data_IF_275128572253
#
_entry.id   IF_275128572253
#
_cell.length_a   1.000
_cell.length_b   1.000
_cell.length_c   1.000
_cell.angle_alpha   90.00
_cell.angle_beta   90.00
_cell.angle_gamma   90.00
#
_symmetry.space_group_name_H-M   'P 1'
#
loop_
_entity.id
_entity.type
_entity.pdbx_description
1 polymer ?
#
# COMPACT_ATOMS: atom_id res chain seq x y z
N UNK A 1 1.32 24.76 6.20
CA UNK A 1 1.78 22.86 6.64
C UNK A 1 0.76 22.42 5.92
N UNK A 2 1.17 21.72 4.56
CA UNK A 2 0.64 20.80 3.72
C UNK A 2 -0.59 20.18 4.30
N UNK A 3 -1.79 19.71 4.05
CA UNK A 3 -3.46 18.88 4.80
C UNK A 3 -3.15 17.64 4.81
N UNK A 4 -2.62 17.00 5.67
CA UNK A 4 -2.55 15.79 6.00
C UNK A 4 -3.61 14.78 6.19
N UNK A 5 -4.10 13.47 4.75
CA UNK A 5 -5.27 13.10 4.85
C UNK A 5 -5.01 11.74 4.92
N UNK A 6 -5.68 10.62 5.59
CA UNK A 6 -5.33 9.43 5.51
C UNK A 6 -5.75 8.80 4.12
N UNK A 7 -5.21 7.89 3.40
CA UNK A 7 -5.52 6.78 2.14
C UNK A 7 -6.83 6.63 2.06
N UNK A 8 -7.14 6.03 3.17
CA UNK A 8 -8.79 5.41 3.58
C UNK A 8 -9.86 6.37 3.00
N UNK A 9 -9.51 8.03 4.01
CA UNK A 9 -10.75 9.31 3.99
C UNK A 9 -10.67 9.16 1.96
N UNK A 10 -9.48 9.80 1.40
CA UNK A 10 -9.55 9.44 0.18
C UNK A 10 -10.13 8.36 -0.93
N UNK A 11 -10.00 7.07 -0.29
CA UNK A 11 -10.54 5.96 -1.04
C UNK A 11 -12.18 6.04 -0.79
N UNK A 12 -12.37 6.44 0.20
CA UNK A 12 -13.77 6.64 0.35
C UNK A 12 -14.97 7.55 -0.42
N UNK A 13 -13.83 9.05 -0.31
CA UNK A 13 -14.21 9.81 -1.63
C UNK A 13 -14.66 9.21 -3.08
N UNK A 14 -13.40 8.85 -3.38
CA UNK A 14 -13.32 8.21 -4.57
C UNK A 14 -14.14 7.43 -5.44
N UNK A 15 -14.73 6.46 -3.76
CA UNK A 15 -16.02 4.97 -4.30
C UNK A 15 -17.42 5.97 -4.23
N UNK A 16 -17.14 7.50 -3.81
CA UNK A 16 -18.70 7.69 -4.28
C UNK A 16 -18.91 8.11 -5.49
N UNK A 17 -17.57 8.63 -5.79
CA UNK A 17 -17.38 9.48 -7.56
C UNK A 17 -17.50 8.33 -8.71
N UNK A 18 -16.68 6.79 -8.29
CA UNK A 18 -16.98 5.53 -9.30
C UNK A 18 -18.58 5.75 -9.30
N UNK A 19 -19.47 4.92 -7.98
CA UNK A 19 -20.52 4.65 -7.97
C UNK A 19 -21.52 5.66 -8.72
N UNK A 20 -21.23 6.63 -8.54
CA UNK A 20 -21.54 7.94 -10.07
C UNK A 20 -21.78 7.56 -11.17
N UNK A 21 -19.95 7.53 -11.23
CA UNK A 21 -20.06 7.32 -12.76
C UNK A 21 -20.19 5.79 -13.43
N UNK A 22 -20.23 4.82 -12.79
CA UNK A 22 -19.94 3.36 -13.33
C UNK A 22 -21.33 2.53 -12.17
N UNK A 23 -22.41 1.98 -13.34
CA UNK A 23 -23.21 1.36 -12.80
C UNK A 23 -23.27 0.44 -11.95
N UNK A 24 -21.83 -0.22 -12.52
CA UNK A 24 -21.20 -1.88 -12.55
C UNK A 24 -20.94 -2.07 -11.00
N UNK A 25 -20.51 -0.66 -10.79
CA UNK A 25 -19.25 -0.68 -9.17
C UNK A 25 -20.54 -0.84 -8.12
N UNK A 26 -19.79 -1.99 -7.06
CA UNK A 26 -20.28 -2.20 -6.24
C UNK A 26 -19.68 -2.13 -4.76
N UNK A 27 -19.94 -1.55 -3.34
CA UNK A 27 -19.15 -1.26 -2.47
C UNK A 27 -19.44 -2.37 -1.18
N UNK A 28 -18.48 -3.31 -0.65
CA UNK A 28 -19.04 -4.28 0.61
C UNK A 28 -18.20 -3.85 1.67
N UNK A 29 -18.41 -4.36 2.77
CA UNK A 29 -17.87 -4.51 3.91
C UNK A 29 -18.42 -5.22 4.82
N UNK A 30 -17.50 -5.22 5.92
CA UNK A 30 -17.48 -6.32 6.77
C UNK A 30 -17.47 -5.67 8.31
N UNK A 31 -18.74 -4.96 8.15
CA UNK A 31 -19.19 -4.34 9.92
C UNK A 31 -17.97 -3.37 10.03
N UNK A 32 -17.22 -2.61 9.35
CA UNK A 32 -16.50 -1.56 9.37
C UNK A 32 -16.69 -0.15 8.95
N UNK A 33 -17.98 -0.59 7.96
CA UNK A 33 -17.57 0.87 7.47
C UNK A 33 -17.51 2.66 7.64
N UNK A 34 -17.62 2.28 8.80
CA UNK A 34 -16.90 4.00 9.57
C UNK A 34 -15.25 3.84 9.48
N UNK A 35 -14.85 2.86 9.49
CA UNK A 35 -13.42 2.85 9.86
C UNK A 35 -12.67 2.74 8.52
N UNK A 36 -13.50 2.44 7.30
CA UNK A 36 -12.95 1.96 6.19
C UNK A 36 -13.85 2.90 5.25
N UNK A 37 -14.29 3.91 5.78
CA UNK A 37 -14.90 5.10 5.47
C UNK A 37 -15.83 4.66 4.06
N UNK A 38 -16.31 3.44 3.72
CA UNK A 38 -17.46 3.27 2.86
C UNK A 38 -18.59 3.45 3.19
N UNK A 39 -18.74 3.91 4.66
CA UNK A 39 -20.06 4.41 5.10
C UNK A 39 -20.26 5.69 4.03
N UNK A 40 -19.50 6.32 3.69
CA UNK A 40 -20.09 7.30 2.63
C UNK A 40 -20.53 6.92 1.38
N UNK A 41 -20.97 6.02 1.14
CA UNK A 41 -21.02 5.02 -0.20
C UNK A 41 -22.83 4.50 0.52
N UNK A 42 -22.22 4.28 1.55
CA UNK A 42 -23.29 3.41 2.51
C UNK A 42 -24.78 4.81 2.55
N UNK A 43 -24.59 5.78 2.90
CA UNK A 43 -25.37 7.20 3.06
C UNK A 43 -25.99 7.43 1.84
N UNK A 44 -24.60 7.61 0.94
CA UNK A 44 -25.08 8.12 -0.53
C UNK A 44 -25.97 8.02 -1.42
N UNK A 45 -25.45 6.91 -1.71
CA UNK A 45 -25.95 5.35 -2.87
C UNK A 45 -26.16 4.22 -1.77
N UNK A 46 -27.07 3.72 -0.86
CA UNK A 46 -27.34 2.79 -0.23
C UNK A 46 -27.64 1.60 -1.12
N UNK A 47 -28.14 1.77 -1.67
CA UNK A 47 -28.73 0.69 -3.09
C UNK A 47 -27.57 0.00 -4.09
N UNK A 48 -26.01 0.47 -3.54
CA UNK A 48 -24.83 0.27 -4.65
C UNK A 48 -23.69 -0.15 -3.08
N UNK A 49 -24.55 -0.44 -1.82
CA UNK A 49 -23.55 -0.59 -0.60
C UNK A 49 -24.18 -2.31 -0.08
N UNK A 50 -23.21 -3.07 0.41
CA UNK A 50 -23.58 -4.26 1.36
C UNK A 50 -22.75 -4.33 2.01
N UNK A 51 -23.62 -4.57 3.34
CA UNK A 51 -22.76 -5.47 4.74
C UNK A 51 -23.45 -6.47 4.97
N UNK A 52 -21.95 -7.49 4.86
CA UNK A 52 -22.08 -8.84 5.01
C UNK A 52 -21.43 -8.94 7.09
N UNK A 53 -21.75 -8.00 7.40
CA UNK A 53 -21.42 -8.10 9.73
C UNK A 53 -19.98 -8.84 9.64
N UNK A 54 -19.83 -9.42 10.12
CA UNK A 54 -18.20 -9.95 10.93
C UNK A 54 -17.84 -11.39 10.31
N UNK A 55 -18.11 -11.15 8.80
CA UNK A 55 -17.82 -12.40 7.68
C UNK A 55 -17.09 -12.40 6.58
N UNK A 56 -15.77 -11.65 6.57
CA UNK A 56 -14.91 -11.45 5.56
C UNK A 56 -14.73 -12.76 4.40
N UNK A 57 -14.82 -13.47 4.77
CA UNK A 57 -14.32 -15.05 3.95
C UNK A 57 -15.85 -14.68 2.95
N UNK A 58 -16.98 -14.56 3.31
CA UNK A 58 -18.45 -14.70 2.61
C UNK A 58 -18.46 -13.63 2.23
N UNK A 59 -18.35 -12.77 2.22
CA UNK A 59 -18.18 -11.25 1.68
C UNK A 59 -17.44 -11.24 0.32
N UNK A 60 -16.09 -12.28 0.74
CA UNK A 60 -15.21 -12.30 -0.53
C UNK A 60 -15.70 -13.04 -1.84
N UNK A 61 -16.42 -14.48 -1.07
CA UNK A 61 -17.09 -14.95 -2.24
C UNK A 61 -18.27 -14.69 -2.71
N UNK A 62 -18.96 -13.69 -2.08
CA UNK A 62 -20.27 -12.92 -2.66
C UNK A 62 -19.38 -11.84 -4.03
N UNK A 63 -18.64 -11.31 -3.56
CA UNK A 63 -17.80 -10.37 -4.35
C UNK A 63 -17.42 -10.89 -5.53
N UNK A 64 -17.12 -12.29 -5.37
CA UNK A 64 -16.51 -13.27 -6.94
C UNK A 64 -17.71 -13.82 -7.19
N UNK A 65 -18.92 -14.06 -6.97
CA UNK A 65 -20.16 -14.26 -7.44
C UNK A 65 -20.63 -12.73 -8.38
N UNK A 66 -20.89 -11.72 -7.96
CA UNK A 66 -20.95 -10.74 -8.44
C UNK A 66 -20.02 -10.28 -9.53
N UNK A 67 -18.68 -10.54 -9.23
CA UNK A 67 -17.78 -10.27 -10.43
C UNK A 67 -18.45 -11.34 -11.59
N UNK A 68 -19.07 -12.30 -11.66
CA UNK A 68 -19.24 -12.94 -12.63
C UNK A 68 -20.65 -12.62 -13.50
N UNK A 69 -21.06 -11.85 -12.89
CA UNK A 69 -22.69 -11.20 -13.01
C UNK A 69 -22.39 -9.61 -14.01
N UNK A 70 -20.85 -9.21 -14.18
CA UNK A 70 -20.10 -8.48 -14.59
C UNK A 70 -20.37 -6.83 -13.99
N UNK A 71 -20.29 -7.15 -12.10
CA UNK A 71 -19.86 -6.02 -11.33
C UNK A 71 -18.91 -5.75 -11.23
N UNK A 72 -18.15 -4.86 -10.49
CA UNK A 72 -17.37 -4.86 -10.12
C UNK A 72 -17.44 -4.38 -8.58
N UNK A 73 -17.18 -5.40 -7.99
CA UNK A 73 -16.79 -5.43 -6.70
C UNK A 73 -16.21 -4.74 -5.73
N UNK A 74 -15.65 -4.07 -5.07
CA UNK A 74 -15.01 -3.03 -4.02
C UNK A 74 -15.36 -3.62 -3.04
N UNK A 75 -13.66 -4.65 -1.96
CA UNK A 75 -14.38 -5.36 -1.15
C UNK A 75 -13.64 -4.42 0.46
N UNK A 76 -14.09 -4.10 1.66
CA UNK A 76 -13.56 -3.76 2.25
C UNK A 76 -13.39 -3.74 3.86
N UNK A 77 -12.59 -4.16 4.37
CA UNK A 77 -12.07 -4.21 5.82
C UNK A 77 -10.87 -3.88 5.99
N UNK A 78 -10.43 -4.25 7.44
CA UNK A 78 -9.25 -4.58 7.75
C UNK A 78 -8.15 -5.11 7.04
N UNK A 79 -6.94 -5.01 7.10
CA UNK A 79 -5.44 -5.62 6.16
C UNK A 79 -5.53 -6.95 6.91
N UNK A 80 -5.50 -7.29 8.33
CA UNK A 80 -5.44 -8.39 8.91
C UNK A 80 -6.92 -8.94 8.35
N UNK A 81 -7.53 -9.17 8.45
CA UNK A 81 -8.82 -9.45 8.27
C UNK A 81 -9.44 -9.75 6.97
N UNK A 82 -8.98 -9.19 6.02
CA UNK A 82 -8.77 -9.45 4.06
C UNK A 82 -7.73 -10.47 4.25
N UNK A 83 -6.20 -10.37 4.57
CA UNK A 83 -5.30 -11.23 4.46
C UNK A 83 -4.92 -12.14 5.03
N UNK A 84 -5.47 -12.21 6.18
CA UNK A 84 -5.81 -12.92 7.47
C UNK A 84 -6.58 -13.89 7.15
N UNK A 85 -7.67 -13.22 7.61
CA UNK A 85 -9.30 -14.35 7.46
C UNK A 85 -9.81 -15.03 6.49
N UNK A 86 -9.65 -14.09 5.30
CA UNK A 86 -9.99 -13.93 4.01
C UNK A 86 -9.37 -14.70 3.13
N UNK A 87 -8.28 -15.02 3.59
CA UNK A 87 -6.95 -15.13 2.43
C UNK A 87 -7.15 -16.44 1.41
N UNK A 88 -7.86 -17.21 2.15
CA UNK A 88 -7.83 -19.05 0.81
C UNK A 88 -9.57 -18.41 0.11
N UNK A 89 -10.28 -17.77 0.40
CA UNK A 89 -11.18 -16.84 -0.65
C UNK A 89 -10.52 -15.74 -1.73
N UNK A 90 -9.81 -15.00 -0.92
CA UNK A 90 -9.35 -14.15 -2.02
C UNK A 90 -8.31 -14.91 -3.26
N UNK A 91 -7.76 -15.83 -2.32
CA UNK A 91 -6.71 -16.97 -3.54
C UNK A 91 -7.70 -17.71 -4.49
N UNK A 92 -8.37 -18.43 -4.28
CA UNK A 92 -9.30 -19.70 -5.11
C UNK A 92 -10.64 -19.02 -5.36
N UNK A 93 -11.41 -17.94 -4.42
CA UNK A 93 -12.84 -17.84 -5.16
C UNK A 93 -12.52 -16.34 -6.11
N UNK A 94 -11.15 -15.77 -5.71
CA UNK A 94 -11.11 -13.97 -6.88
C UNK A 94 -9.95 -14.61 -7.71
N UNK A 95 -8.86 -15.06 -7.08
CA UNK A 95 -7.67 -14.89 -7.55
C UNK A 95 -7.01 -16.12 -8.55
N UNK A 96 -7.56 -17.56 -8.10
CA UNK A 96 -7.83 -18.20 -9.45
C UNK A 96 -8.45 -18.35 -10.44
N UNK A 97 -9.90 -17.91 -10.45
CA UNK A 97 -10.34 -18.02 -11.86
C UNK A 97 -10.23 -16.50 -12.04
N UNK A 98 -9.26 -15.38 -12.09
CA UNK A 98 -9.25 -14.66 -12.27
C UNK A 98 -10.04 -13.25 -11.89
N UNK A 99 -10.95 -13.12 -11.71
CA UNK A 99 -12.72 -12.53 -11.15
C UNK A 99 -11.89 -11.30 -10.98
N UNK A 100 -12.52 -10.10 -11.40
CA UNK A 100 -12.68 -8.81 -11.42
C UNK A 100 -12.90 -8.07 -10.12
N UNK A 101 -12.40 -8.57 -8.86
CA UNK A 101 -12.52 -8.22 -7.27
C UNK A 101 -11.64 -7.17 -6.76
N UNK A 102 -11.92 -5.78 -6.69
CA UNK A 102 -10.91 -5.24 -5.82
C UNK A 102 -11.09 -5.24 -4.71
N UNK A 103 -10.02 -5.58 -3.48
CA UNK A 103 -9.69 -5.78 -2.19
C UNK A 103 -9.05 -5.15 -1.71
N UNK A 104 -9.62 -4.02 -1.18
CA UNK A 104 -9.52 -2.25 -0.58
C UNK A 104 -9.44 -2.57 1.03
N UNK A 105 -8.18 -3.09 1.65
CA UNK A 105 -7.41 -3.30 2.43
C UNK A 105 -7.31 -2.05 3.67
N UNK A 106 -8.43 -1.67 4.37
CA UNK A 106 -7.32 -0.43 5.57
C UNK A 106 -6.59 -1.02 6.77
N UNK A 107 -6.35 -0.18 7.59
CA UNK A 107 -5.54 0.07 8.62
C UNK A 107 -4.48 -1.26 8.53
N UNK A 108 -3.35 -1.16 7.88
CA UNK A 108 -2.37 -1.60 7.38
C UNK A 108 -0.94 -1.21 7.92
N UNK A 109 -0.41 -2.13 8.22
CA UNK A 109 0.84 -1.96 9.40
C UNK A 109 0.92 -1.39 10.64
N UNK A 110 2.15 -1.39 10.94
CA UNK A 110 2.22 -0.45 12.84
C UNK A 110 1.24 0.83 13.32
N UNK A 111 1.50 1.28 12.10
CA UNK A 111 0.86 2.56 12.57
C UNK A 111 -0.65 2.55 12.46
N UNK A 112 -1.44 1.74 12.34
CA UNK A 112 -2.45 1.16 13.00
C UNK A 112 -2.76 1.90 14.69
N UNK A 113 -1.54 1.45 15.41
CA UNK A 113 -1.72 2.56 16.89
C UNK A 113 -2.30 1.18 17.59
N UNK A 114 -3.04 1.86 18.49
CA UNK A 114 -3.58 1.54 19.93
C UNK A 114 -4.42 0.17 19.70
N UNK A 115 -4.95 -0.33 18.61
CA UNK A 115 -5.76 -1.56 18.62
C UNK A 115 -4.49 -2.75 18.51
N UNK A 116 -3.13 -2.60 18.61
CA UNK A 116 -1.78 -3.05 18.84
C UNK A 116 -1.91 -4.32 17.33
N UNK A 117 -0.86 -5.20 17.79
CA UNK A 117 -0.67 -6.35 17.39
C UNK A 117 -1.56 -7.86 16.62
N UNK A 118 -2.83 -7.58 17.42
CA UNK A 118 -3.76 -8.48 16.63
C UNK A 118 -4.59 -7.68 15.55
N UNK A 119 -4.36 -6.37 15.27
CA UNK A 119 -4.71 -5.63 14.21
C UNK A 119 -4.11 -5.10 13.20
N UNK A 120 -2.80 -4.78 13.32
CA UNK A 120 -1.22 -4.84 12.98
C UNK A 120 -1.04 -5.26 12.02
N UNK A 121 -1.46 -5.87 10.50
CA UNK A 121 -1.52 -6.16 9.60
C UNK A 121 0.13 -5.65 9.24
N UNK A 122 1.30 -7.28 9.50
CA UNK A 122 2.62 -6.70 8.84
C UNK A 122 2.90 -7.65 7.43
N UNK A 123 2.08 -8.46 7.20
CA UNK A 123 2.51 -9.72 6.43
C UNK A 123 1.65 -9.70 5.30
N UNK A 124 0.64 -8.65 5.14
CA UNK A 124 -0.21 -8.83 4.20
C UNK A 124 0.50 -8.45 2.20
N UNK A 125 1.29 -7.91 2.20
CA UNK A 125 2.05 -7.42 1.47
C UNK A 125 3.08 -8.54 0.39
N UNK A 126 3.38 -9.25 1.29
CA UNK A 126 3.59 -10.96 1.32
C UNK A 126 3.06 -12.00 0.39
N UNK A 127 1.72 -12.01 1.55
CA UNK A 127 0.41 -12.52 1.10
C UNK A 127 0.00 -12.28 0.10
N UNK A 128 -0.19 -11.53 0.03
CA UNK A 128 -0.74 -11.18 -1.92
C UNK A 128 -0.20 -11.24 -2.77
N UNK A 129 1.27 -10.84 -2.52
CA UNK A 129 2.17 -10.98 -3.71
C UNK A 129 2.24 -12.21 -3.99
N UNK A 130 2.44 -13.68 -3.65
CA UNK A 130 2.78 -14.97 -3.77
C UNK A 130 1.26 -15.17 -4.58
N UNK A 131 0.34 -14.85 -4.42
CA UNK A 131 -0.89 -15.34 -5.08
C UNK A 131 -0.47 -14.94 -6.49
N UNK A 132 -1.08 -16.09 -7.37
CA UNK A 132 -0.70 -15.96 -9.17
C UNK A 132 -1.81 -14.79 -9.64
N UNK A 133 -1.36 -14.04 -10.22
CA UNK A 133 -1.85 -13.16 -11.08
C UNK A 133 -2.72 -11.97 -9.82
N UNK A 134 -2.42 -12.04 -9.01
CA UNK A 134 -3.13 -10.64 -7.57
C UNK A 134 -1.73 -9.65 -8.59
N UNK A 135 -2.87 -7.98 -8.29
CA UNK A 135 -2.35 -6.92 -8.61
C UNK A 135 -1.91 -6.44 -7.15
N UNK A 136 -0.92 -6.12 -6.99
CA UNK A 136 -0.73 -5.29 -4.88
C UNK A 136 -0.35 -3.85 -5.26
N UNK A 137 -0.90 -3.00 -4.65
CA UNK A 137 -1.04 -1.71 -5.03
C UNK A 137 -0.85 -1.08 -3.53
N UNK A 138 -0.24 0.05 -2.87
CA UNK A 138 0.30 0.17 -1.68
C UNK A 138 0.39 2.08 -2.09
N UNK A 139 -0.51 2.94 -2.35
CA UNK A 139 -0.37 4.73 -2.24
C UNK A 139 -0.22 5.28 -1.73
N UNK A 140 0.54 6.10 -1.41
CA UNK A 140 1.92 6.83 -0.84
C UNK A 140 0.69 8.39 0.05
N UNK A 141 0.17 8.68 -0.36
CA UNK A 141 -0.59 9.58 -0.21
C UNK A 141 -2.33 9.68 -0.39
N UNK A 142 -3.09 10.99 -0.21
CA UNK A 142 -4.51 10.95 -0.62
C UNK A 142 -4.60 10.72 -2.20
N UNK A 143 -3.73 11.65 -2.81
CA UNK A 143 -4.39 11.67 -4.04
C UNK A 143 -3.60 10.44 -4.92
N UNK A 144 -2.92 9.90 -4.55
CA UNK A 144 -2.70 8.83 -5.29
C UNK A 144 -3.39 7.31 -4.86
N UNK A 145 -4.25 7.60 -3.29
CA UNK A 145 -5.54 6.86 -2.90
C UNK A 145 -6.23 7.09 -4.06
N UNK A 146 -6.42 8.08 -3.83
CA UNK A 146 -7.90 8.03 -5.01
C UNK A 146 -7.46 8.16 -6.94
N UNK A 147 -6.87 8.32 -7.27
CA UNK A 147 -6.07 7.84 -8.32
C UNK A 147 -6.18 6.71 -8.53
N UNK A 148 -5.58 5.76 -7.53
CA UNK A 148 -5.39 3.76 -7.79
C UNK A 148 -6.68 3.57 -8.02
N UNK A 149 -7.52 3.90 -7.22
CA UNK A 149 -8.92 3.73 -6.58
C UNK A 149 -9.76 4.20 -8.28
N UNK A 150 -9.69 4.91 -8.95
CA UNK A 150 -10.28 5.12 -10.13
C UNK A 150 -9.68 4.49 -11.15
N UNK A 151 -8.42 4.12 -11.70
CA UNK A 151 -7.55 3.27 -12.47
C UNK A 151 -7.81 2.00 -11.76
N UNK A 152 -8.11 1.16 -10.78
CA UNK A 152 -8.53 -0.15 -10.77
C UNK A 152 -9.78 -0.52 -11.52
N UNK A 153 -10.86 0.83 -10.80
CA UNK A 153 -11.96 0.36 -11.58
C UNK A 153 -11.97 -0.36 -13.22
N UNK A 154 -10.81 0.38 -13.96
CA UNK A 154 -11.19 0.29 -14.92
C UNK A 154 -10.17 -1.52 -15.41
N UNK A 155 -9.65 -1.28 -14.64
CA UNK A 155 -8.68 -2.69 -14.99
C UNK A 155 -9.09 -3.57 -14.73
N UNK A 156 -9.17 -5.17 -15.46
CA UNK A 156 -9.65 -6.22 -15.15
C UNK A 156 -8.53 -7.37 -14.77
N UNK A 157 -9.43 -7.84 -14.15
CA UNK A 157 -8.85 -9.00 -12.99
C UNK A 157 -8.63 -8.22 -11.38
N UNK A 158 -7.76 -9.28 -10.64
CA UNK A 158 -8.09 -9.43 -9.34
C UNK A 158 -6.83 -8.51 -8.45
N UNK A 159 -7.59 -7.28 -7.73
CA UNK A 159 -6.39 -6.40 -7.38
C UNK A 159 -6.43 -6.40 -5.70
N UNK A 160 -5.43 -6.40 -4.90
CA UNK A 160 -5.54 -5.71 -3.66
C UNK A 160 -4.79 -4.18 -3.36
N UNK A 161 -5.25 -3.85 -2.76
CA UNK A 161 -5.12 -2.21 -2.44
C UNK A 161 -4.96 -1.95 -1.14
N UNK A 162 -3.68 -1.51 -0.87
CA UNK A 162 -3.30 -1.50 0.57
C UNK A 162 -3.75 -0.09 1.26
N UNK A 163 -4.48 0.44 2.32
CA UNK A 163 -4.53 1.46 2.55
C UNK A 163 -4.45 2.27 4.03
N UNK A 164 -3.91 3.24 4.68
CA UNK A 164 -3.13 3.57 5.97
C UNK A 164 -4.63 4.18 6.56
N UNK A 165 -4.29 3.61 8.19
CA UNK A 165 -5.05 4.78 9.02
C UNK A 165 -4.70 5.57 9.45
N UNK A 166 -3.34 6.25 9.49
CA UNK A 166 -2.54 7.15 9.53
C UNK A 166 -2.36 8.32 8.41
N UNK A 167 -2.89 9.72 8.98
CA UNK A 167 -3.00 10.74 7.78
C UNK A 167 -1.70 11.13 7.70
N UNK A 168 -1.31 11.24 6.41
CA UNK A 168 0.11 11.83 5.65
C UNK A 168 -0.10 12.75 5.03
N UNK A 169 0.89 13.80 4.74
CA UNK A 169 1.39 14.88 3.89
C UNK A 169 0.36 14.53 2.76
N UNK A 170 -0.20 15.55 1.94
CA UNK A 170 -0.90 15.18 0.61
C UNK A 170 0.42 15.80 0.06
N UNK A 171 0.86 15.32 -0.85
CA UNK A 171 2.05 15.93 -1.88
C UNK A 171 1.51 16.96 -2.88
N UNK A 172 2.50 18.14 -3.74
CA UNK A 172 2.04 18.62 -4.06
C UNK A 172 2.86 19.18 -4.87
N UNK A 173 2.69 20.33 -6.58
CA UNK A 173 3.22 20.39 -6.77
C UNK A 173 4.14 19.40 -7.84
N UNK A 174 5.07 19.55 -7.94
CA UNK A 174 6.15 18.26 -8.77
C UNK A 174 6.13 16.91 -8.06
N UNK A 175 5.88 16.81 -7.17
CA UNK A 175 5.69 15.51 -6.33
C UNK A 175 4.02 14.42 -7.07
N UNK A 176 3.23 15.42 -7.21
CA UNK A 176 1.63 14.91 -7.73
C UNK A 176 2.53 14.78 -9.25
N UNK A 177 2.27 13.05 -9.41
CA UNK A 177 2.35 12.09 -10.59
C UNK A 177 1.46 11.47 -11.16
N UNK A 178 1.14 11.21 -12.03
CA UNK A 178 0.17 10.30 -12.52
C UNK A 178 0.49 8.79 -11.56
N UNK A 179 -1.01 8.37 -11.46
CA UNK A 179 -0.91 6.78 -11.26
C UNK A 179 -1.02 6.21 -12.78
N UNK A 180 -0.04 5.46 -12.64
CA UNK A 180 0.08 4.36 -13.87
C UNK A 180 0.79 2.83 -13.32
N UNK A 181 -0.31 1.76 -13.12
CA UNK A 181 -0.25 0.49 -13.15
C UNK A 181 0.74 -0.01 -13.25
N UNK A 182 1.95 -0.22 -12.14
CA UNK A 182 2.83 -1.10 -12.74
C UNK A 182 4.18 -0.51 -12.92
N UNK A 183 4.17 1.10 -12.15
CA UNK A 183 4.77 2.11 -12.76
C UNK A 183 5.41 3.07 -11.41
N UNK A 184 6.58 3.08 -11.19
CA UNK A 184 6.92 3.98 -10.16
C UNK A 184 7.36 5.41 -10.60
N UNK A 185 7.15 6.04 -9.30
CA UNK A 185 7.11 7.35 -9.48
C UNK A 185 8.93 7.88 -8.98
N UNK A 186 9.21 8.89 -9.27
CA UNK A 186 10.39 9.60 -8.38
C UNK A 186 10.07 10.64 -8.53
N UNK A 187 10.16 11.02 -7.04
CA UNK A 187 9.88 12.20 -6.10
C UNK A 187 11.09 12.93 -5.99
N UNK A 188 12.18 12.12 -5.56
CA UNK A 188 13.54 12.99 -5.23
C UNK A 188 14.81 12.14 -6.04
N UNK A 189 15.10 13.26 -7.08
CA UNK A 189 16.54 12.64 -7.87
C UNK A 189 17.46 12.30 -6.86
N UNK A 190 18.77 11.89 -7.22
CA UNK A 190 19.37 11.65 -6.12
C UNK A 190 20.90 10.65 -6.92
N UNK A 191 21.61 10.65 -6.17
CA UNK A 191 22.78 9.95 -6.95
C UNK A 191 24.33 9.10 -5.85
N UNK A 192 23.77 8.89 -4.48
CA UNK A 192 24.35 8.77 -3.83
C UNK A 192 23.75 7.20 -3.45
N UNK A 193 22.63 6.86 -3.19
CA UNK A 193 21.68 5.97 -2.33
C UNK A 193 20.31 6.02 -3.37
N UNK A 194 19.70 4.70 -3.76
CA UNK A 194 18.64 4.78 -4.37
C UNK A 194 17.47 4.47 -2.98
N UNK A 195 16.26 5.03 -2.64
CA UNK A 195 15.68 4.81 -1.31
C UNK A 195 14.12 4.37 -2.23
N UNK A 196 13.63 3.03 -2.04
CA UNK A 196 12.45 2.46 -2.73
C UNK A 196 11.90 2.49 -1.74
N UNK A 197 10.33 3.26 -1.73
CA UNK A 197 9.64 3.35 -0.32
C UNK A 197 8.51 2.74 -0.98
N UNK A 198 7.44 2.64 0.04
CA UNK A 198 5.54 2.33 -0.78
C UNK A 198 4.93 2.71 0.92
N UNK A 199 3.55 3.23 0.34
CA UNK A 199 2.59 3.63 1.29
C UNK A 199 3.19 4.91 1.97
N UNK A 200 2.68 4.85 3.36
CA UNK A 200 3.37 5.94 4.83
C UNK A 200 4.67 6.44 4.37
N UNK A 201 5.34 5.03 4.08
CA UNK A 201 7.16 5.17 4.23
C UNK A 201 7.63 6.13 3.17
N UNK A 202 7.19 6.51 2.12
CA UNK A 202 7.32 7.20 0.94
C UNK A 202 7.77 8.69 1.85
N UNK A 203 6.47 9.25 2.10
CA UNK A 203 6.96 10.16 3.14
C UNK A 203 8.31 10.36 4.46
N UNK A 204 8.36 9.81 5.01
CA UNK A 204 9.28 9.29 6.01
C UNK A 204 10.45 9.35 5.33
N UNK A 205 10.44 8.50 3.93
CA UNK A 205 12.01 8.80 3.23
C UNK A 205 12.18 9.71 2.52
N UNK A 206 11.49 10.45 2.55
CA UNK A 206 11.50 12.08 1.84
C UNK A 206 12.13 12.89 2.70
N UNK A 207 11.34 12.90 4.20
CA UNK A 207 12.45 13.55 5.06
C UNK A 207 13.76 13.29 5.69
N UNK A 208 13.65 11.81 5.66
CA UNK A 208 15.15 11.10 6.23
C UNK A 208 15.65 11.29 4.94
N UNK A 209 15.65 11.93 3.61
CA UNK A 209 16.71 12.23 2.52
C UNK A 209 17.12 13.64 2.81
N UNK A 210 15.59 14.46 3.73
CA UNK A 210 16.78 15.82 3.98
C UNK A 210 17.63 15.78 5.03
N UNK A 211 17.02 14.89 5.78
CA UNK A 211 18.18 14.48 7.17
C UNK A 211 19.75 13.73 6.40
N UNK A 212 19.76 13.07 5.74
CA UNK A 212 20.66 12.81 4.63
C UNK A 212 21.10 13.85 4.26
N UNK A 213 20.93 15.02 3.65
CA UNK A 213 21.12 16.46 2.66
C UNK A 213 22.03 17.01 3.66
N UNK A 214 22.05 16.85 4.93
CA UNK A 214 22.86 17.64 5.64
C UNK A 214 24.17 16.93 6.15
N UNK A 215 24.30 15.91 6.04
CA UNK A 215 25.77 14.68 5.81
C UNK A 215 26.30 15.15 4.69
N UNK A 216 26.12 15.66 3.54
CA UNK A 216 26.07 15.63 1.81
C UNK A 216 25.94 14.10 1.48
N UNK A 217 25.03 13.84 1.53
CA UNK A 217 24.45 12.56 0.56
C UNK A 217 23.24 13.13 0.39
N UNK A 218 23.57 12.56 -1.17
CA UNK A 218 22.52 12.92 -2.29
C UNK A 218 21.65 11.38 -2.69
N UNK A 219 20.47 11.21 -1.92
CA UNK A 219 19.51 10.44 -1.81
C UNK A 219 18.24 10.31 -3.01
N UNK A 220 17.98 9.83 -3.76
CA UNK A 220 16.85 9.72 -4.55
C UNK A 220 15.66 8.82 -3.39
N UNK A 221 14.43 9.12 -3.83
CA UNK A 221 13.63 8.45 -3.23
C UNK A 221 12.45 8.23 -4.07
N UNK A 222 11.91 6.70 -4.61
CA UNK A 222 11.19 6.08 -5.68
C UNK A 222 10.24 5.41 -4.75
N UNK A 223 9.15 6.17 -5.26
CA UNK A 223 7.93 5.47 -4.72
C UNK A 223 7.48 4.46 -5.81
N UNK A 224 7.17 3.46 -4.93
CA UNK A 224 6.89 2.01 -5.53
C UNK A 224 5.17 1.64 -4.94
N UNK A 225 4.71 2.23 -5.67
CA UNK A 225 2.85 2.09 -5.79
C UNK A 225 2.52 0.95 -5.79
N UNK A 226 3.07 0.63 -7.30
CA UNK A 226 2.51 -0.96 -7.31
C UNK A 226 3.49 -2.14 -7.15
N UNK A 227 3.26 -2.75 -6.23
CA UNK A 227 4.33 -3.65 -5.96
C UNK A 227 4.49 -5.03 -6.12
N UNK A 228 3.23 -5.44 -7.33
CA UNK A 228 3.71 -6.36 -8.00
C UNK A 228 2.37 -6.10 -9.17
N UNK A 229 2.55 -5.81 -10.74
CA UNK A 229 3.76 -5.97 -11.08
C UNK A 229 4.68 -4.68 -10.69
N UNK A 230 5.74 -5.26 -10.67
CA UNK A 230 6.97 -3.71 -10.02
C UNK A 230 7.59 -3.90 -11.33
N UNK A 231 7.78 -1.92 -10.94
CA UNK A 231 8.58 -1.62 -12.37
C UNK A 231 9.73 -1.74 -12.25
N UNK A 232 10.33 -3.12 -13.11
CA UNK A 232 11.89 -3.12 -13.03
C UNK A 232 12.44 -2.81 -13.64
N UNK A 233 12.37 -1.99 -14.57
CA UNK A 233 12.96 -1.29 -15.29
C UNK A 233 13.67 0.01 -14.69
N UNK A 234 12.47 0.92 -13.89
CA UNK A 234 12.89 1.62 -12.73
C UNK A 234 13.91 0.94 -11.59
N UNK A 235 13.72 0.29 -11.15
CA UNK A 235 14.39 -0.51 -10.16
C UNK A 235 15.57 -0.57 -10.65
N UNK A 236 15.66 -1.72 -11.74
CA UNK A 236 17.38 -1.29 -12.36
C UNK A 236 18.09 -0.57 -12.17
N UNK A 237 16.93 0.98 -13.26
CA UNK A 237 18.33 1.94 -13.52
C UNK A 237 18.68 2.73 -12.32
N UNK A 238 17.77 2.64 -11.17
CA UNK A 238 18.19 3.50 -9.98
C UNK A 238 19.33 3.16 -9.38
N UNK A 239 19.40 1.38 -9.00
CA UNK A 239 20.20 0.66 -8.43
C UNK A 239 21.52 0.45 -9.26
N UNK A 240 21.82 0.68 -10.66
CA UNK A 240 22.55 1.05 -11.07
C UNK A 240 23.24 2.58 -11.03
N UNK A 241 22.72 3.49 -11.57
CA UNK A 241 22.90 4.71 -10.54
C UNK A 241 23.62 5.18 -9.72
N UNK A 242 22.72 4.56 -8.55
CA UNK A 242 22.99 4.60 -7.24
C UNK A 242 24.59 3.73 -6.15
N UNK A 243 24.30 2.31 -6.74
CA UNK A 243 24.96 1.58 -6.32
C UNK A 243 24.83 0.68 -5.07
N UNK A 244 23.82 1.68 -4.29
CA UNK A 244 23.41 1.75 -3.12
C UNK A 244 22.24 1.57 -3.03
N UNK A 245 21.06 0.42 -2.57
CA UNK A 245 20.09 0.24 -2.69
C UNK A 245 19.18 0.50 -0.80
N UNK A 246 18.61 0.92 -0.38
CA UNK A 246 17.38 1.14 0.56
C UNK A 246 15.83 0.42 0.00
N UNK A 247 15.26 -0.43 0.65
CA UNK A 247 13.87 -0.20 0.69
C UNK A 247 13.31 -0.35 2.05
N UNK A 248 12.61 0.46 2.21
CA UNK A 248 11.69 1.43 3.38
C UNK A 248 10.10 0.85 3.21
N UNK A 249 9.53 0.13 4.06
CA UNK A 249 8.14 -0.45 4.38
C UNK A 249 7.68 -0.61 5.36
N UNK A 250 6.30 -0.11 5.82
CA UNK A 250 5.62 -0.15 7.64
C UNK A 250 5.00 -1.75 7.18
N UNK A 251 5.91 -3.05 6.79
CA UNK A 251 5.69 -4.24 6.70
C UNK A 251 7.29 -5.29 7.19
N UNK A 252 6.70 -6.91 7.78
CA UNK A 252 7.82 -7.66 7.47
C UNK A 252 8.77 -7.43 6.50
N UNK A 253 9.97 -7.17 6.44
CA UNK A 253 11.09 -7.02 6.09
C UNK A 253 10.98 -8.42 4.97
N UNK A 254 10.14 -9.59 5.83
CA UNK A 254 10.19 -10.70 4.94
C UNK A 254 9.10 -10.95 3.92
N UNK A 255 9.06 -10.82 2.85
CA UNK A 255 8.31 -11.04 1.47
C UNK A 255 7.61 -9.82 0.82
N UNK A 256 7.91 -8.52 1.51
CA UNK A 256 6.88 -7.35 1.14
C UNK A 256 8.27 -6.37 -0.04
N UNK A 257 8.33 -5.47 0.04
CA UNK A 257 8.82 -4.33 -1.13
C UNK A 257 9.86 -4.77 -1.29
N UNK A 258 10.87 -5.31 0.13
CA UNK A 258 12.01 -5.51 -0.31
C UNK A 258 12.64 -6.55 -0.80
N UNK A 259 11.87 -7.79 -0.90
CA UNK A 259 12.00 -9.30 -1.72
C UNK A 259 11.38 -8.74 -2.53
N UNK A 260 10.59 -7.77 -3.38
CA UNK A 260 10.32 -7.72 -4.46
C UNK A 260 11.17 -6.82 -5.46
N UNK A 261 12.03 -5.75 -4.63
CA UNK A 261 13.12 -5.15 -5.49
C UNK A 261 14.20 -5.86 -5.46
N UNK A 262 14.73 -6.76 -3.97
CA UNK A 262 15.70 -7.92 -4.70
C UNK A 262 15.44 -9.01 -6.02
N UNK A 263 14.31 -9.21 -5.82
CA UNK A 263 14.09 -10.01 -6.96
C UNK A 263 14.51 -9.66 -8.45
N UNK A 264 14.39 -8.74 -8.73
CA UNK A 264 14.58 -7.99 -9.98
C UNK A 264 15.80 -7.33 -9.77
N UNK A 265 16.71 -6.99 -8.72
CA UNK A 265 17.98 -7.10 -8.67
C UNK A 265 18.92 -8.14 -8.99
N UNK A 266 18.71 -9.59 -8.51
CA UNK A 266 19.52 -10.42 -7.99
C UNK A 266 19.78 -10.90 -9.42
N UNK A 267 21.62 -11.33 -9.66
CA UNK A 267 22.39 -11.33 -10.23
C UNK A 267 22.09 -10.58 -11.59
N UNK A 268 21.59 -9.28 -11.47
CA UNK A 268 21.46 -7.96 -12.94
C UNK A 268 22.54 -7.14 -12.21
N UNK A 269 21.92 -6.77 -11.26
CA UNK A 269 23.15 -5.35 -10.33
C UNK A 269 24.13 -5.77 -9.18
N UNK A 270 25.20 -5.23 -9.39
CA UNK A 270 25.89 -5.23 -8.24
C UNK A 270 25.64 -4.11 -7.29
N UNK A 271 24.91 -4.12 -6.31
CA UNK A 271 24.82 -2.99 -5.27
C UNK A 271 24.70 -3.75 -4.02
N UNK A 272 24.96 -2.38 -2.74
CA UNK A 272 24.78 -2.72 -1.48
C UNK A 272 23.39 -2.65 -1.33
N UNK A 273 23.20 -3.82 -0.57
CA UNK A 273 21.00 -3.70 -0.56
C UNK A 273 20.81 -3.35 0.81
N UNK A 274 19.96 -3.05 1.70
CA UNK A 274 19.43 -3.05 3.28
C UNK A 274 18.46 -2.68 2.74
N UNK A 275 17.47 -3.26 3.64
CA UNK A 275 15.70 -2.96 4.20
C UNK A 275 15.48 -2.65 5.08
N UNK A 276 14.77 -1.58 5.13
CA UNK A 276 14.20 -1.26 6.68
C UNK A 276 12.81 -1.69 6.62
N UNK A 277 12.03 -2.00 7.78
CA UNK A 277 10.80 -2.87 7.96
C UNK A 277 10.58 -3.34 9.62
N UNK A 278 9.58 -4.30 9.51
CA UNK A 278 9.61 -4.87 10.61
C UNK A 278 10.19 -6.44 10.73
N UNK A 279 11.18 -6.07 11.82
CA UNK A 279 12.51 -7.22 11.68
C UNK A 279 11.68 -7.92 12.53
N UNK A 280 11.20 -9.26 11.83
CA UNK A 280 10.51 -10.49 12.57
C UNK A 280 10.13 -10.61 14.03
N UNK A 281 9.12 -9.53 14.01
CA UNK A 281 8.62 -9.43 15.04
C UNK A 281 7.11 -9.00 15.03
N UNK A 282 6.34 -9.12 15.91
CA UNK A 282 5.07 -8.77 15.99
C UNK A 282 4.71 -7.58 16.22
N UNK A 283 3.76 -6.54 16.17
CA UNK A 283 3.28 -5.02 16.62
C UNK A 283 2.86 -5.09 17.97
N UNK A 284 2.81 -4.37 18.19
CA UNK A 284 2.16 -3.35 19.80
C UNK A 284 1.19 -2.39 19.49
N UNK A 285 0.68 -2.23 21.22
CA UNK A 285 -0.42 -1.27 21.31
C UNK A 285 0.53 -0.33 21.44
N UNK A 286 0.23 1.30 21.03
CA UNK A 286 0.85 2.39 21.42
C UNK A 286 0.53 3.62 20.31
N UNK A 287 0.66 4.89 20.43
CA UNK A 287 0.07 5.93 19.79
C UNK A 287 1.28 5.51 18.08
N UNK A 288 0.49 5.60 17.40
CA UNK A 288 0.89 5.52 15.81
C UNK A 288 2.75 6.41 15.93
N UNK A 289 2.81 7.22 15.93
CA UNK A 289 3.98 7.58 16.46
C UNK A 289 5.12 7.00 17.19
N UNK A 290 4.78 6.49 18.22
CA UNK A 290 5.78 6.39 18.95
C UNK A 290 6.12 4.64 18.93
N UNK A 291 4.78 4.31 18.14
CA UNK A 291 5.18 2.76 17.33
C UNK A 291 5.63 2.51 16.35
N UNK A 292 5.58 3.56 15.27
CA UNK A 292 6.63 3.91 14.18
C UNK A 292 7.86 4.32 14.45
N UNK A 293 8.22 4.97 16.08
CA UNK A 293 9.67 4.82 16.18
C UNK A 293 10.42 3.61 16.77
N UNK A 294 9.54 2.63 17.72
CA UNK A 294 10.06 1.52 18.23
C UNK A 294 10.48 0.99 17.49
N UNK A 295 10.01 0.62 16.15
CA UNK A 295 10.53 0.05 14.93
C UNK A 295 11.47 0.37 14.22
N UNK A 296 12.06 1.70 14.34
CA UNK A 296 13.32 2.34 13.62
C UNK A 296 12.49 3.20 12.37
N UNK A 297 11.43 3.57 12.19
CA UNK A 297 10.52 3.90 10.65
C UNK A 297 9.96 5.22 11.00
N UNK A 298 10.83 5.76 11.70
CA UNK A 298 10.62 7.12 11.48
C UNK A 298 12.06 7.77 11.00
N UNK A 299 11.82 8.96 10.41
CA UNK A 299 12.62 9.87 9.56
C UNK A 299 14.17 9.78 10.03
N UNK A 300 14.65 10.20 11.25
CA UNK A 300 15.49 10.38 11.66
C UNK A 300 16.28 8.74 11.93
N UNK A 301 15.96 7.83 12.62
CA UNK A 301 16.46 6.45 12.92
C UNK A 301 16.59 5.96 11.29
N UNK A 302 15.43 6.04 10.22
CA UNK A 302 15.58 5.69 8.87
C UNK A 302 17.06 6.40 8.44
N UNK A 303 17.25 7.47 8.72
CA UNK A 303 18.41 8.48 8.18
C UNK A 303 19.92 7.96 8.69
N UNK A 304 19.97 7.53 9.99
CA UNK A 304 20.93 6.87 10.89
C UNK A 304 21.11 5.10 10.52
N UNK A 305 20.19 4.43 9.96
CA UNK A 305 20.07 3.53 9.51
C UNK A 305 20.59 3.43 8.17
N UNK A 306 20.55 4.23 7.05
CA UNK A 306 21.12 4.57 6.10
C UNK A 306 22.41 4.73 5.97
N UNK A 307 22.67 5.70 6.51
CA UNK A 307 24.21 6.61 7.26
C UNK A 307 25.53 5.03 7.10
N UNK A 308 24.70 3.88 8.28
CA UNK A 308 25.53 2.91 8.58
C UNK A 308 25.46 2.15 7.55
N UNK A 309 24.28 1.94 6.36
CA UNK A 309 24.70 0.84 5.04
C UNK A 309 25.41 1.09 4.31
N UNK A 310 25.58 2.61 4.23
CA UNK A 310 25.71 3.30 2.61
C UNK A 310 27.49 3.28 2.10
#
# INVERSE_FOLDING_TARGET
MADKIATRQAYGEALIELVEKNDKVVVLDADLANATQTCKVAKAHPEKFYNFGIAEANMVDAAAGMSTMGLVPFCSTFAMFAAGRAYEQIRNSVAYPHFNVKICATHAGVSVGEDGGSHQCIEDLALMRVIPGMTVICPADANEAKAATMAIADFDGPVYMRLARLATPVFEGDMVKPFVLGKANVLREGKDVAIFATGLMVNESLLAADELAKDGIDAAVINIHTIKPIDAECVTAWAEKCGKVITVEEHSVIGGLGDAVADVLMGKVNCKFHKIGVNDQFGQSGKAADVLREYGLTADQMAATIKANI
#
